data_IF_445921459795
#
_entry.id   IF_445921459795
#
_cell.length_a   1.000
_cell.length_b   1.000
_cell.length_c   1.000
_cell.angle_alpha   90.00
_cell.angle_beta   90.00
_cell.angle_gamma   90.00
#
_symmetry.space_group_name_H-M   'P 1'
#
loop_
_entity.id
_entity.type
_entity.pdbx_description
1 polymer ?
#
# COMPACT_ATOMS: atom_id res chain seq x y z
N UNK A 1 -41.11 -25.95 -38.63
CA UNK A 1 -40.12 -26.44 -37.95
C UNK A 1 -38.87 -25.47 -38.53
N UNK A 2 -38.45 -24.81 -38.03
CA UNK A 2 -37.42 -23.50 -38.03
C UNK A 2 -36.22 -23.87 -37.58
N UNK A 3 -35.17 -24.17 -38.60
CA UNK A 3 -34.28 -24.39 -38.00
C UNK A 3 -33.34 -23.25 -37.02
N UNK A 4 -32.66 -23.92 -36.14
CA UNK A 4 -32.02 -23.30 -35.09
C UNK A 4 -30.77 -23.24 -35.36
N UNK A 5 -29.99 -22.03 -36.08
CA UNK A 5 -29.12 -21.20 -36.03
C UNK A 5 -28.60 -20.65 -34.55
N UNK A 6 -27.67 -21.36 -34.27
CA UNK A 6 -26.29 -20.91 -33.93
C UNK A 6 -24.72 -21.25 -33.04
N UNK A 7 -23.96 -20.87 -33.81
CA UNK A 7 -22.64 -21.45 -33.65
C UNK A 7 -22.29 -20.84 -32.14
N UNK A 8 -21.78 -21.99 -31.21
CA UNK A 8 -20.75 -21.13 -30.11
C UNK A 8 -19.12 -21.10 -30.88
N UNK A 9 -18.79 -19.63 -30.48
CA UNK A 9 -17.03 -19.32 -30.54
C UNK A 9 -16.32 -20.16 -30.13
N UNK A 10 -15.18 -20.30 -31.05
CA UNK A 10 -13.71 -20.65 -30.58
C UNK A 10 -13.38 -19.87 -29.22
N UNK A 11 -12.81 -21.02 -28.41
CA UNK A 11 -11.66 -20.03 -26.71
C UNK A 11 -11.07 -21.11 -26.90
N UNK A 12 -9.39 -19.96 -26.99
CA UNK A 12 -8.01 -21.09 -27.28
C UNK A 12 -7.56 -20.78 -25.71
N UNK A 13 -7.48 -22.77 -25.25
CA UNK A 13 -6.27 -22.85 -24.59
C UNK A 13 -5.09 -22.57 -24.85
N UNK A 14 -4.48 -21.13 -24.53
CA UNK A 14 -2.87 -21.03 -24.86
C UNK A 14 -1.85 -21.76 -23.40
N UNK A 15 -1.13 -22.77 -23.85
CA UNK A 15 0.00 -22.79 -23.79
C UNK A 15 0.23 -22.72 -22.35
N UNK A 16 0.97 -23.80 -21.59
CA UNK A 16 1.58 -24.25 -20.59
C UNK A 16 2.71 -23.08 -20.35
N UNK A 17 3.09 -22.29 -18.95
CA UNK A 17 4.38 -21.74 -18.63
C UNK A 17 5.10 -22.66 -18.06
N UNK A 18 5.86 -23.26 -18.48
CA UNK A 18 6.72 -23.95 -18.03
C UNK A 18 7.97 -23.43 -17.21
N UNK A 19 8.33 -23.01 -16.38
CA UNK A 19 9.51 -22.05 -15.49
C UNK A 19 10.94 -23.45 -15.85
N UNK A 20 12.10 -22.48 -16.12
CA UNK A 20 13.04 -22.66 -16.56
C UNK A 20 13.56 -22.90 -14.68
N UNK A 21 13.88 -23.93 -14.27
CA UNK A 21 14.77 -24.31 -12.74
C UNK A 21 15.99 -23.54 -13.39
N UNK A 22 16.76 -22.89 -12.54
CA UNK A 22 18.23 -22.04 -13.16
C UNK A 22 18.99 -22.93 -12.16
N UNK A 23 19.65 -23.86 -12.78
CA UNK A 23 20.69 -24.54 -12.53
C UNK A 23 22.11 -23.74 -11.65
N UNK A 24 22.25 -24.37 -10.15
CA UNK A 24 23.51 -24.26 -10.07
C UNK A 24 24.77 -24.56 -10.34
N UNK A 25 25.56 -23.69 -10.50
CA UNK A 25 26.94 -23.68 -10.42
C UNK A 25 28.15 -23.03 -9.96
N UNK A 26 29.11 -23.14 -9.30
CA UNK A 26 29.53 -21.87 -8.52
C UNK A 26 30.95 -20.89 -9.11
N UNK A 27 31.26 -20.03 -9.38
CA UNK A 27 32.31 -19.38 -9.98
C UNK A 27 33.56 -19.05 -8.63
N UNK A 28 34.49 -19.61 -8.37
CA UNK A 28 35.53 -19.06 -7.38
C UNK A 28 36.33 -18.06 -7.77
N UNK A 29 35.93 -17.47 -7.67
CA UNK A 29 36.83 -15.98 -7.60
C UNK A 29 37.57 -15.26 -6.40
N UNK A 30 38.65 -15.82 -6.15
CA UNK A 30 39.62 -15.00 -5.25
C UNK A 30 40.57 -13.83 -5.98
N UNK A 31 40.91 -13.16 -5.80
CA UNK A 31 41.60 -12.16 -5.46
C UNK A 31 41.86 -10.95 -4.54
N UNK A 32 42.55 -11.70 -3.65
CA UNK A 32 43.16 -10.59 -2.95
C UNK A 32 43.36 -9.08 -2.98
N UNK A 33 43.47 -7.83 -2.46
CA UNK A 33 44.36 -6.70 -2.32
C UNK A 33 43.03 -5.58 -2.12
N UNK A 34 43.68 -4.73 -1.50
CA UNK A 34 43.17 -2.88 -1.63
C UNK A 34 42.11 -2.33 -0.98
N UNK A 35 42.79 -1.94 0.52
CA UNK A 35 41.75 -0.36 0.94
C UNK A 35 40.58 -0.11 1.24
N UNK A 36 40.49 0.36 2.37
CA UNK A 36 39.10 1.23 2.56
C UNK A 36 38.50 2.21 1.69
N UNK A 37 38.29 2.56 0.74
CA UNK A 37 38.09 3.25 -0.34
C UNK A 37 36.59 3.26 -0.96
N UNK A 38 35.61 2.85 -0.18
CA UNK A 38 34.02 2.72 -1.00
C UNK A 38 33.31 3.73 0.44
N UNK A 39 33.75 4.55 0.82
CA UNK A 39 32.88 5.77 1.22
C UNK A 39 32.82 6.84 0.63
N UNK A 40 31.37 6.78 0.07
CA UNK A 40 30.80 8.01 -0.55
C UNK A 40 30.49 8.17 -1.97
N UNK A 41 29.52 6.98 -2.41
CA UNK A 41 28.33 8.12 -3.15
C UNK A 41 26.99 8.15 -2.74
N UNK A 42 26.76 8.31 -1.80
CA UNK A 42 25.58 8.70 -0.98
C UNK A 42 24.34 10.14 -1.41
N UNK A 43 24.47 9.56 -2.85
CA UNK A 43 23.18 10.43 -3.53
C UNK A 43 22.22 10.61 -2.70
N UNK A 44 22.33 12.10 -2.20
CA UNK A 44 21.38 12.73 -1.38
C UNK A 44 20.10 12.83 -2.25
N UNK A 45 19.39 11.79 -2.41
CA UNK A 45 18.46 12.88 -3.90
C UNK A 45 17.68 13.96 -2.51
N UNK A 46 17.73 14.69 -3.19
CA UNK A 46 17.28 16.46 -2.80
C UNK A 46 15.63 16.39 -3.39
N UNK A 47 14.65 14.86 -3.97
CA UNK A 47 13.96 15.25 -3.90
C UNK A 47 12.65 15.59 -2.82
N UNK A 48 11.51 16.42 -3.16
CA UNK A 48 10.57 16.78 -2.39
C UNK A 48 10.18 15.60 -1.21
N UNK A 49 9.75 14.53 -1.78
CA UNK A 49 9.75 13.46 -1.26
C UNK A 49 10.62 12.99 0.15
N UNK A 50 11.83 13.06 -0.51
CA UNK A 50 13.59 12.96 0.59
C UNK A 50 13.47 13.59 1.58
N UNK A 51 13.50 15.00 1.54
CA UNK A 51 13.15 16.42 2.05
C UNK A 51 11.88 16.31 2.99
N UNK A 52 10.83 15.77 2.68
CA UNK A 52 9.45 15.93 3.66
C UNK A 52 9.73 14.22 4.68
N UNK A 53 10.39 13.50 4.12
CA UNK A 53 10.44 12.19 5.19
C UNK A 53 11.73 12.69 6.07
N UNK A 54 12.89 13.55 5.60
CA UNK A 54 13.54 13.89 6.78
C UNK A 54 13.09 15.17 7.59
N UNK A 55 12.23 15.91 7.16
CA UNK A 55 11.63 16.79 8.01
C UNK A 55 10.72 16.42 8.85
N UNK A 56 10.51 14.91 8.71
CA UNK A 56 9.18 14.76 9.47
C UNK A 56 9.28 12.49 10.02
N UNK A 57 10.26 12.76 10.48
CA UNK A 57 10.73 11.10 11.20
C UNK A 57 9.53 10.46 11.65
N UNK A 58 8.95 11.20 12.76
CA UNK A 58 7.42 10.44 13.61
C UNK A 58 6.12 9.84 12.56
N UNK A 59 6.24 10.86 11.17
CA UNK A 59 4.84 10.77 10.78
C UNK A 59 5.36 9.42 9.56
N UNK A 60 6.19 9.61 9.22
CA UNK A 60 7.22 8.87 8.42
C UNK A 60 6.92 7.48 9.01
N UNK A 61 7.72 7.11 10.06
CA UNK A 61 7.94 5.94 11.15
C UNK A 61 6.54 5.29 11.25
N UNK A 62 5.58 6.29 11.81
CA UNK A 62 4.19 5.46 11.68
C UNK A 62 3.70 5.01 10.60
N UNK A 63 3.64 5.59 9.43
CA UNK A 63 3.52 5.12 8.66
C UNK A 63 4.08 3.89 8.01
N UNK A 64 5.21 3.62 8.03
CA UNK A 64 6.23 2.45 8.00
C UNK A 64 5.58 1.59 9.10
N UNK A 65 5.31 1.58 10.06
CA UNK A 65 5.09 0.98 10.96
C UNK A 65 3.72 0.05 10.41
N UNK A 66 2.60 1.00 10.13
CA UNK A 66 0.96 0.60 9.85
C UNK A 66 1.38 -0.17 8.37
N UNK A 67 1.71 0.65 7.36
CA UNK A 67 2.53 -0.61 5.99
C UNK A 67 3.10 -1.97 6.26
N UNK A 68 3.88 -2.07 7.52
CA UNK A 68 4.55 -3.72 8.03
C UNK A 68 3.69 -4.30 8.52
N UNK A 69 2.84 -3.44 9.48
CA UNK A 69 2.04 -4.44 10.26
C UNK A 69 0.53 -4.73 9.01
N UNK A 70 0.26 -4.27 7.96
CA UNK A 70 -0.61 -4.58 6.90
C UNK A 70 -0.02 -6.02 6.21
N UNK A 71 1.35 -5.49 5.92
CA UNK A 71 2.06 -6.45 5.26
C UNK A 71 2.08 -7.94 6.02
N UNK A 72 2.51 -7.89 7.23
CA UNK A 72 2.38 -8.96 8.21
C UNK A 72 1.45 -9.26 8.54
N UNK A 73 -0.12 -9.19 8.09
CA UNK A 73 -0.86 -9.52 9.17
C UNK A 73 -1.32 -9.31 9.99
N UNK A 74 -0.17 -8.56 11.01
CA UNK A 74 -0.75 -8.07 12.32
C UNK A 74 -1.83 -6.95 12.79
N UNK A 75 -1.92 -5.98 11.56
CA UNK A 75 -2.90 -5.43 11.28
C UNK A 75 -3.92 -5.52 10.07
N UNK A 76 -5.29 -5.75 9.77
CA UNK A 76 -6.07 -5.69 9.06
C UNK A 76 -7.02 -4.21 8.88
N UNK A 77 -6.85 -3.66 7.48
CA UNK A 77 -7.68 -2.22 7.19
C UNK A 77 -9.27 -3.13 7.48
N UNK A 78 -10.08 -1.67 7.98
CA UNK A 78 -10.86 -1.98 8.56
C UNK A 78 -11.66 -0.84 7.49
N UNK A 79 -13.15 -1.16 7.21
CA UNK A 79 -13.86 -0.33 6.84
C UNK A 79 -13.57 0.91 7.67
N UNK A 80 -14.35 2.57 6.32
CA UNK A 80 -14.46 3.12 7.34
C UNK A 80 -15.59 3.52 7.96
N UNK A 81 -15.17 4.28 9.25
CA UNK A 81 -15.88 4.26 10.72
C UNK A 81 -17.18 5.35 10.57
N UNK A 82 -17.35 6.19 9.43
CA UNK A 82 -18.00 7.29 8.89
C UNK A 82 -19.13 6.64 8.34
N UNK A 83 -18.82 5.87 6.80
CA UNK A 83 -19.85 5.45 6.08
C UNK A 83 -20.01 3.89 5.81
N UNK A 84 -18.71 3.13 6.32
CA UNK A 84 -18.85 1.57 6.24
C UNK A 84 -18.55 1.08 5.04
N UNK A 85 -17.78 1.91 4.04
CA UNK A 85 -17.30 1.67 2.92
C UNK A 85 -16.17 1.00 3.21
N UNK A 86 -15.81 -0.19 2.10
CA UNK A 86 -14.29 -0.53 2.49
C UNK A 86 -13.89 -0.70 0.93
N UNK A 87 -12.99 -1.87 0.52
CA UNK A 87 -12.28 -1.55 -0.26
C UNK A 87 -12.74 -2.74 -1.14
N UNK A 88 -13.67 -3.49 -1.13
CA UNK A 88 -14.63 -4.01 -1.51
C UNK A 88 -15.48 -3.35 -2.60
N UNK A 89 -16.35 -2.13 -1.77
CA UNK A 89 -16.90 -1.08 -2.71
C UNK A 89 -16.60 -0.16 -3.37
N UNK A 90 -14.76 -0.69 -3.59
CA UNK A 90 -13.95 0.01 -4.61
C UNK A 90 -13.25 1.47 -4.00
N UNK A 91 -14.20 1.46 -2.71
CA UNK A 91 -13.15 2.85 -2.13
C UNK A 91 -12.17 2.82 -1.62
N UNK A 92 -11.17 3.83 -1.64
CA UNK A 92 -9.56 3.57 -0.66
C UNK A 92 -9.93 4.10 0.48
N UNK A 93 -9.49 3.40 1.17
CA UNK A 93 -9.31 3.52 2.92
C UNK A 93 -7.81 3.97 3.16
N UNK A 94 -7.60 4.89 4.34
CA UNK A 94 -6.17 5.48 4.67
C UNK A 94 -6.40 5.20 5.76
N UNK A 95 -5.47 5.16 6.37
CA UNK A 95 -5.40 5.01 7.94
C UNK A 95 -4.73 6.89 8.40
N UNK A 96 -6.01 6.73 9.21
CA UNK A 96 -5.41 8.12 10.08
C UNK A 96 -4.73 7.94 11.20
N UNK A 97 -3.74 8.99 11.57
CA UNK A 97 -3.23 9.16 13.02
C UNK A 97 -3.69 10.02 13.85
N UNK A 98 -4.76 9.59 14.99
CA UNK A 98 -4.86 10.82 16.28
C UNK A 98 -3.49 11.59 17.03
N UNK A 99 -2.76 9.88 17.03
CA UNK A 99 -1.64 10.30 17.78
C UNK A 99 -0.20 9.65 16.81
N UNK A 100 0.38 10.16 16.69
CA UNK A 100 1.99 9.58 15.70
C UNK A 100 2.53 8.93 16.32
N UNK A 101 2.68 9.12 17.89
CA UNK A 101 3.37 8.85 18.75
C UNK A 101 2.99 7.23 19.06
N UNK A 102 1.76 6.83 18.44
CA UNK A 102 1.10 5.10 18.46
C UNK A 102 0.56 5.13 17.40
N UNK A 103 1.75 4.25 16.47
CA UNK A 103 1.54 4.25 14.95
C UNK A 103 0.74 2.82 14.81
N UNK A 104 0.39 1.90 15.43
CA UNK A 104 -0.66 1.18 15.77
C UNK A 104 -1.91 1.16 15.34
N UNK A 105 -1.90 2.17 16.33
CA UNK A 105 -3.39 2.88 16.76
C UNK A 105 -3.61 3.99 15.55
N UNK A 106 -4.91 3.28 14.83
CA UNK A 106 -4.77 4.28 13.61
C UNK A 106 -6.64 3.73 13.39
N UNK A 107 -7.36 5.19 12.55
CA UNK A 107 -8.72 4.82 12.60
C UNK A 107 -8.72 4.78 11.13
N UNK A 108 -9.80 3.99 10.29
CA UNK A 108 -9.89 3.74 8.98
C UNK A 108 -11.17 4.76 8.85
N UNK A 109 -10.31 5.64 7.50
CA UNK A 109 -11.85 6.14 6.73
C UNK A 109 -10.95 6.43 5.58
N UNK A 110 -12.24 6.56 4.84
CA UNK A 110 -11.94 6.63 3.20
C UNK A 110 -11.61 7.76 3.05
N UNK A 111 -10.68 8.14 1.84
CA UNK A 111 -10.30 9.72 1.34
C UNK A 111 -10.94 10.85 1.39
N UNK A 112 -12.61 10.94 1.41
CA UNK A 112 -13.61 11.56 1.65
C UNK A 112 -12.87 12.04 2.90
N UNK A 113 -13.46 11.36 3.76
CA UNK A 113 -13.64 11.20 5.43
C UNK A 113 -12.19 11.75 5.61
N UNK A 114 -11.46 11.15 5.32
CA UNK A 114 -9.60 11.54 6.18
C UNK A 114 -9.60 13.20 5.73
N UNK A 115 -9.90 13.54 4.42
CA UNK A 115 -9.60 14.72 3.93
C UNK A 115 -10.73 15.85 4.80
N UNK A 116 -11.58 15.45 4.78
CA UNK A 116 -13.27 16.19 5.93
C UNK A 116 -12.45 16.72 7.14
N UNK A 117 -11.83 15.36 7.22
CA UNK A 117 -11.34 15.69 8.99
C UNK A 117 -10.23 16.58 8.77
N UNK A 118 -9.15 16.30 8.00
CA UNK A 118 -7.63 17.29 8.30
C UNK A 118 -8.17 19.08 7.50
N UNK A 119 -9.53 18.93 6.66
CA UNK A 119 -9.75 20.15 6.34
C UNK A 119 -10.73 21.14 7.88
N UNK A 120 -11.25 19.99 8.31
CA UNK A 120 -12.41 21.00 9.42
C UNK A 120 -11.71 20.64 10.74
N UNK A 121 -10.87 20.26 11.08
CA UNK A 121 -9.90 20.17 12.37
C UNK A 121 -10.75 19.68 13.58
N UNK A 122 -12.13 19.79 14.04
CA UNK A 122 -12.82 19.33 14.57
C UNK A 122 -14.39 18.95 14.10
N UNK A 123 -15.20 18.00 14.35
CA UNK A 123 -16.57 17.81 14.11
C UNK A 123 -17.28 17.81 12.95
N UNK A 124 -16.72 16.44 12.17
CA UNK A 124 -17.48 15.38 11.73
C UNK A 124 -18.71 15.06 11.93
N UNK A 125 -18.66 14.56 13.29
CA UNK A 125 -19.71 13.96 14.02
C UNK A 125 -21.25 14.36 13.82
N UNK A 126 -21.79 15.26 13.53
CA UNK A 126 -23.14 15.86 12.69
C UNK A 126 -23.59 14.68 11.80
N UNK A 127 -24.24 13.80 13.20
CA UNK A 127 -24.83 12.57 12.14
C UNK A 127 -26.09 13.42 11.03
N UNK A 128 -26.51 13.48 9.89
CA UNK A 128 -27.49 13.94 9.05
C UNK A 128 -28.17 12.30 9.20
N UNK A 129 -28.64 12.04 10.77
CA UNK A 129 -29.86 11.07 10.21
C UNK A 129 -30.76 11.96 9.27
N UNK A 130 -31.19 11.77 8.35
CA UNK A 130 -32.00 11.71 7.33
C UNK A 130 -32.72 10.61 6.84
N UNK A 131 -33.93 10.41 8.66
CA UNK A 131 -35.28 10.07 8.47
C UNK A 131 -36.02 10.10 7.50
N UNK A 132 -36.91 8.40 7.12
CA UNK A 132 -37.04 8.18 6.04
C UNK A 132 -38.51 9.34 5.31
#
# INVERSE_FOLDING_TARGET
MTHRSILPQEQTVNSERRSPVRASSPAVISPENSSPENAACRLKSDTRQANWRRANPSKYAAHIAVQRALTSGTLNKQPCEICGASEDDGVRIDAHHDDYRKPLKVRWLCRTHHSRLHKCGEDLFAKKDATQ
#
